data_IF_469279323940
#
_entry.id   IF_469279323940
#
_cell.length_a   1.000
_cell.length_b   1.000
_cell.length_c   1.000
_cell.angle_alpha   90.00
_cell.angle_beta   90.00
_cell.angle_gamma   90.00
#
_symmetry.space_group_name_H-M   'P 1'
#
loop_
_entity.id
_entity.type
_entity.pdbx_description
1 polymer ?
#
# COMPACT_ATOMS: atom_id res chain seq x y z
N UNK A 1 13.31 -19.11 14.13
CA UNK A 1 14.01 -18.75 13.13
C UNK A 1 15.59 -18.39 13.61
N UNK A 2 16.45 -18.89 13.98
CA UNK A 2 17.51 -18.48 14.42
C UNK A 2 18.72 -18.05 13.22
N UNK A 3 18.13 -18.58 12.21
CA UNK A 3 19.32 -18.28 10.66
C UNK A 3 18.45 -17.12 10.06
N UNK A 4 17.52 -16.39 10.90
CA UNK A 4 16.89 -15.21 9.68
C UNK A 4 17.81 -14.15 9.51
N UNK A 5 17.91 -13.69 8.30
CA UNK A 5 18.29 -12.20 7.97
C UNK A 5 17.31 -11.14 8.42
N UNK A 6 18.25 -9.85 8.94
CA UNK A 6 17.18 -8.83 9.33
C UNK A 6 16.97 -7.61 8.32
N UNK A 7 15.99 -7.44 7.70
CA UNK A 7 15.88 -6.86 6.65
C UNK A 7 14.36 -5.60 6.48
N UNK A 8 14.84 -4.63 5.96
CA UNK A 8 13.81 -3.58 6.10
C UNK A 8 13.04 -3.17 4.34
N UNK A 9 12.08 -2.18 4.63
CA UNK A 9 11.21 -2.17 3.77
C UNK A 9 11.72 -0.64 3.00
N UNK A 10 12.37 -0.82 1.55
CA UNK A 10 12.80 0.58 0.99
C UNK A 10 11.57 0.99 0.01
N UNK A 11 10.33 0.15 -0.10
CA UNK A 11 9.61 0.92 -0.77
C UNK A 11 8.81 1.78 -0.76
N UNK A 12 9.40 2.71 -1.43
CA UNK A 12 8.67 4.08 -0.99
C UNK A 12 7.00 3.83 -1.46
N UNK A 13 6.00 4.82 -1.10
CA UNK A 13 4.72 4.84 -1.15
C UNK A 13 3.95 6.65 -0.96
N UNK A 14 3.63 6.62 -1.70
CA UNK A 14 2.68 8.27 -2.04
C UNK A 14 1.57 7.58 -0.95
N UNK A 15 1.07 8.88 -0.53
CA UNK A 15 0.02 8.68 0.67
C UNK A 15 -0.93 10.54 -0.09
N UNK A 16 -1.98 9.80 0.12
CA UNK A 16 -3.01 10.76 -0.28
C UNK A 16 -3.86 10.74 0.90
N UNK A 17 -3.89 11.65 1.89
CA UNK A 17 -5.18 12.13 2.75
C UNK A 17 -6.57 11.86 2.42
N UNK A 18 -7.68 11.45 2.95
CA UNK A 18 -9.00 11.59 2.34
C UNK A 18 -9.59 12.44 3.59
N UNK A 19 -10.22 14.00 2.85
CA UNK A 19 -10.73 14.81 4.63
C UNK A 19 -12.08 14.26 4.39
N UNK A 20 -12.63 15.16 5.19
CA UNK A 20 -14.21 15.02 5.24
C UNK A 20 -14.61 15.23 4.07
N UNK A 21 -15.60 14.42 3.42
CA UNK A 21 -16.31 14.94 2.39
C UNK A 21 -17.63 14.50 2.20
N UNK A 22 -18.09 15.36 2.05
CA UNK A 22 -20.27 16.07 2.15
C UNK A 22 -21.13 15.46 0.83
N UNK A 23 -20.25 15.02 -0.07
CA UNK A 23 -20.08 14.79 -1.31
C UNK A 23 -19.88 13.09 -1.29
N UNK A 24 -19.28 12.13 -0.22
CA UNK A 24 -19.02 10.88 -0.29
C UNK A 24 -20.12 10.36 -0.90
N UNK A 25 -19.78 9.11 -1.80
CA UNK A 25 -20.47 7.92 -1.62
C UNK A 25 -20.87 6.82 -0.94
N UNK A 26 -21.91 6.11 -1.23
CA UNK A 26 -22.01 5.36 0.28
C UNK A 26 -20.98 3.93 -0.21
N UNK A 27 -19.94 3.68 0.70
CA UNK A 27 -19.55 2.52 1.27
C UNK A 27 -19.40 1.22 0.94
N UNK A 28 -20.37 1.01 -0.57
CA UNK A 28 -20.75 -0.32 -0.65
C UNK A 28 -20.43 -0.61 -1.94
N UNK A 29 -20.36 -2.16 -2.19
CA UNK A 29 -19.46 -2.80 -3.45
C UNK A 29 -20.41 -2.63 -4.45
N UNK A 30 -19.99 -2.23 -5.61
CA UNK A 30 -20.32 -1.46 -6.89
C UNK A 30 -21.35 -2.30 -7.72
N UNK A 31 -22.00 -1.78 -8.44
CA UNK A 31 -22.66 -2.73 -9.69
C UNK A 31 -21.36 -3.49 -10.56
N UNK A 32 -22.20 -5.03 -10.72
CA UNK A 32 -21.27 -6.02 -11.26
C UNK A 32 -20.20 -6.44 -10.28
N UNK A 33 -20.35 -6.35 -8.54
CA UNK A 33 -19.19 -7.09 -8.16
C UNK A 33 -20.02 -7.97 -7.20
N UNK A 34 -19.56 -9.09 -7.11
CA UNK A 34 -20.42 -10.45 -6.39
C UNK A 34 -20.83 -10.20 -5.25
N UNK A 35 -20.49 -9.04 -4.53
CA UNK A 35 -21.19 -8.56 -3.19
C UNK A 35 -21.76 -7.13 -3.64
N UNK A 36 -22.08 -6.56 -4.86
CA UNK A 36 -23.01 -5.65 -4.44
C UNK A 36 -23.75 -5.22 -4.04
N UNK A 37 -23.96 -3.90 -3.49
CA UNK A 37 -24.66 -3.26 -2.22
C UNK A 37 -24.51 -3.87 -1.31
N UNK A 38 -23.63 -4.35 -0.80
CA UNK A 38 -22.96 -4.85 0.54
C UNK A 38 -22.26 -3.99 1.12
N UNK A 39 -21.85 -3.95 2.28
CA UNK A 39 -20.86 -2.56 3.03
C UNK A 39 -19.66 -3.72 2.65
N UNK A 40 -18.40 -2.48 2.42
CA UNK A 40 -16.96 -2.54 2.38
C UNK A 40 -16.77 -2.70 3.19
N UNK A 41 -15.46 -4.18 3.99
CA UNK A 41 -15.17 -4.11 4.57
C UNK A 41 -13.64 -4.23 5.04
N UNK A 42 -12.91 -4.07 6.04
CA UNK A 42 -11.56 -3.85 6.46
C UNK A 42 -10.96 -5.75 6.35
N UNK A 43 -9.71 -5.87 6.50
CA UNK A 43 -8.51 -6.89 6.65
C UNK A 43 -9.48 -7.73 7.90
N UNK A 44 -10.03 -6.72 9.22
CA UNK A 44 -10.46 -7.36 10.05
C UNK A 44 -12.20 -7.75 9.96
N UNK A 45 -12.61 -7.74 8.47
CA UNK A 45 -14.26 -8.15 8.69
C UNK A 45 -15.27 -6.65 9.05
N UNK A 46 -14.61 -6.02 9.53
CA UNK A 46 -15.64 -4.66 10.26
C UNK A 46 -15.82 -3.60 8.72
N UNK A 47 -17.02 -3.15 8.65
CA UNK A 47 -17.36 -1.88 7.72
C UNK A 47 -16.05 -0.94 7.92
N UNK A 48 -16.15 -0.39 6.80
CA UNK A 48 -15.27 0.29 6.74
C UNK A 48 -15.20 1.87 6.87
N UNK A 49 -17.18 2.39 6.61
CA UNK A 49 -17.81 3.26 7.33
C UNK A 49 -18.91 3.63 6.04
N UNK A 50 -19.60 4.34 6.82
CA UNK A 50 -20.66 4.67 5.78
C UNK A 50 -20.86 5.64 4.35
N UNK A 51 -19.84 6.51 4.17
CA UNK A 51 -19.92 7.53 3.19
C UNK A 51 -18.55 7.52 2.72
N UNK A 52 -17.73 7.84 1.47
CA UNK A 52 -16.15 8.07 1.51
C UNK A 52 -15.97 7.91 -0.35
N UNK A 53 -14.92 7.38 -0.22
CA UNK A 53 -14.40 6.88 -1.81
C UNK A 53 -14.38 5.49 -1.80
N UNK A 54 -14.84 4.98 -3.20
CA UNK A 54 -14.67 3.42 -3.87
C UNK A 54 -13.40 3.60 -4.89
N UNK A 55 -12.67 2.91 -4.39
CA UNK A 55 -11.50 2.48 -5.40
C UNK A 55 -11.17 1.04 -5.86
N UNK A 56 -10.59 0.97 -6.93
CA UNK A 56 -9.79 -0.67 -7.13
C UNK A 56 -8.77 -0.97 -7.35
N UNK A 57 -7.99 -1.72 -6.67
CA UNK A 57 -6.90 -2.60 -6.83
C UNK A 57 -6.63 -3.04 -7.74
N UNK A 58 -5.94 -3.00 -8.72
CA UNK A 58 -5.81 -3.64 -9.77
C UNK A 58 -4.73 -4.68 -9.62
N UNK A 59 -3.82 -4.94 -8.67
CA UNK A 59 -3.09 -5.60 -8.38
C UNK A 59 -3.46 -6.64 -7.65
N UNK A 60 -4.48 -6.18 -6.76
CA UNK A 60 -5.30 -7.35 -5.97
C UNK A 60 -6.53 -7.81 -6.81
N UNK A 61 -7.16 -7.41 -7.82
CA UNK A 61 -8.45 -7.42 -8.23
C UNK A 61 -9.72 -6.84 -7.14
N UNK A 62 -9.21 -6.16 -6.48
CA UNK A 62 -9.98 -5.57 -5.10
C UNK A 62 -10.84 -4.51 -5.14
N UNK A 63 -12.16 -4.73 -4.76
CA UNK A 63 -12.61 -3.27 -4.41
C UNK A 63 -12.38 -2.96 -3.04
N UNK A 64 -11.63 -1.61 -2.82
CA UNK A 64 -11.40 -1.11 -1.87
C UNK A 64 -12.37 0.54 -1.40
N UNK A 65 -12.01 0.91 -0.12
CA UNK A 65 -13.00 1.69 0.20
C UNK A 65 -12.09 2.72 1.08
N UNK A 66 -12.74 4.03 1.53
CA UNK A 66 -12.05 5.19 2.58
C UNK A 66 -12.51 5.86 2.84
N UNK A 67 -12.92 5.94 4.22
CA UNK A 67 -13.98 6.75 4.99
C UNK A 67 -13.92 7.78 4.32
N UNK A 68 -14.55 8.82 4.07
CA UNK A 68 -14.21 10.52 4.03
C UNK A 68 -14.80 11.12 5.16
N UNK A 69 -14.29 11.51 6.36
CA UNK A 69 -14.06 11.76 7.71
C UNK A 69 -12.45 12.06 8.09
N UNK A 70 -11.41 12.73 7.24
CA UNK A 70 -10.40 13.26 7.59
C UNK A 70 -9.47 12.01 8.30
N UNK A 71 -9.92 10.86 8.61
CA UNK A 71 -9.35 9.79 9.48
C UNK A 71 -8.50 8.78 8.79
N UNK A 72 -8.86 9.13 7.33
CA UNK A 72 -8.29 7.64 6.57
C UNK A 72 -7.59 8.26 5.29
N UNK A 73 -6.80 7.39 5.00
CA UNK A 73 -5.97 7.44 3.33
C UNK A 73 -5.67 6.74 2.27
N UNK A 74 -5.36 7.26 1.64
CA UNK A 74 -5.28 6.34 -0.01
C UNK A 74 -3.91 6.11 -0.06
N UNK A 75 -3.21 4.73 -0.12
CA UNK A 75 -1.56 4.72 -0.16
C UNK A 75 -1.37 4.26 -1.68
N UNK A 76 -0.22 4.66 -2.54
CA UNK A 76 -0.01 3.79 -3.79
C UNK A 76 1.43 2.89 -3.27
N UNK A 77 1.29 1.96 -3.81
CA UNK A 77 2.70 1.33 -3.73
C UNK A 77 3.62 1.55 -4.96
N UNK A 78 4.89 1.46 -4.32
CA UNK A 78 6.15 1.47 -5.33
C UNK A 78 6.46 2.72 -6.14
N UNK A 79 6.04 4.03 -5.71
CA UNK A 79 6.09 5.05 -6.01
C UNK A 79 7.48 5.19 -6.48
N UNK A 80 8.10 6.50 -6.87
CA UNK A 80 9.04 6.77 -7.66
C UNK A 80 9.18 8.11 -7.09
N UNK A 81 10.39 8.52 -6.67
CA UNK A 81 10.61 10.16 -6.61
C UNK A 81 9.74 11.28 -7.91
N UNK A 82 10.29 11.12 -9.14
CA UNK A 82 9.63 11.80 -10.01
C UNK A 82 8.01 11.37 -10.37
N UNK A 83 7.59 10.05 -10.08
CA UNK A 83 6.15 9.89 -9.55
C UNK A 83 5.43 10.68 -8.44
N UNK A 84 6.22 10.53 -7.72
CA UNK A 84 5.37 11.69 -6.31
C UNK A 84 5.35 13.30 -7.00
N UNK A 85 6.29 13.80 -7.39
CA UNK A 85 6.33 14.92 -7.92
C UNK A 85 5.50 15.39 -8.90
N UNK A 86 4.78 14.64 -10.13
CA UNK A 86 3.83 14.78 -10.79
C UNK A 86 2.33 14.06 -9.87
N UNK A 87 2.19 13.14 -9.13
CA UNK A 87 1.27 13.35 -8.43
C UNK A 87 0.88 14.51 -7.46
N UNK A 88 1.86 15.38 -6.65
CA UNK A 88 1.64 15.91 -5.77
C UNK A 88 1.36 17.55 -6.44
N UNK A 89 1.73 17.96 -8.22
CA UNK A 89 1.46 18.81 -8.72
C UNK A 89 0.00 18.66 -9.00
N UNK A 90 -0.26 17.42 -9.72
CA UNK A 90 -1.55 17.01 -9.61
C UNK A 90 -3.02 17.32 -8.67
N UNK A 91 -2.52 16.93 -7.62
CA UNK A 91 -3.26 17.64 -6.19
C UNK A 91 -3.36 18.68 -6.32
N UNK A 92 -2.35 19.36 -5.89
CA UNK A 92 -2.48 21.09 -6.17
C UNK A 92 -3.19 21.59 -7.51
N UNK A 93 -2.81 20.91 -8.45
CA UNK A 93 -3.99 21.69 -9.34
C UNK A 93 -5.43 21.40 -8.94
N UNK A 94 -6.21 20.14 -8.92
CA UNK A 94 -7.18 19.84 -8.67
C UNK A 94 -7.74 20.58 -7.38
N UNK A 95 -6.91 20.77 -6.58
CA UNK A 95 -7.15 21.42 -4.98
C UNK A 95 -7.68 22.76 -5.36
N UNK A 96 -6.50 23.01 -5.93
CA UNK A 96 -6.65 24.61 -6.40
C UNK A 96 -8.23 24.61 -6.94
N UNK A 97 -9.01 24.04 -7.83
CA UNK A 97 -9.90 23.98 -8.67
C UNK A 97 -11.13 23.78 -7.82
N UNK A 98 -11.25 23.28 -6.97
CA UNK A 98 -12.01 22.39 -6.02
C UNK A 98 -12.98 24.19 -4.83
N UNK A 99 -14.10 23.16 -4.66
CA UNK A 99 -15.20 24.53 -3.92
C UNK A 99 -13.84 24.85 -2.21
N UNK A 100 -13.37 24.11 -2.02
CA UNK A 100 -12.73 24.33 -0.62
C UNK A 100 -11.37 24.22 -0.93
N UNK A 101 -10.29 25.63 -1.00
CA UNK A 101 -8.97 25.28 -1.47
C UNK A 101 -8.08 24.61 -0.33
N UNK A 102 -7.10 23.87 -0.72
CA UNK A 102 -6.66 22.62 -0.16
C UNK A 102 -7.26 21.45 -0.16
N UNK A 103 -8.41 21.53 -0.29
CA UNK A 103 -8.85 20.05 0.06
C UNK A 103 -9.70 19.62 -1.41
N UNK A 104 -9.38 18.39 -1.34
CA UNK A 104 -10.13 17.45 -2.62
C UNK A 104 -11.21 17.09 -2.36
N UNK A 105 -12.39 17.41 -3.13
CA UNK A 105 -13.76 17.04 -3.30
C UNK A 105 -13.70 15.46 -3.64
N UNK A 106 -15.18 14.79 -3.53
CA UNK A 106 -15.01 13.50 -4.03
C UNK A 106 -14.65 13.50 -5.66
N UNK A 107 -14.52 14.50 -6.71
CA UNK A 107 -15.08 14.54 -7.83
C UNK A 107 -13.11 14.98 -8.61
N UNK A 108 -12.47 15.29 -7.45
CA UNK A 108 -10.89 15.76 -7.33
C UNK A 108 -10.47 14.59 -7.37
N UNK A 109 -10.91 13.49 -6.08
CA UNK A 109 -10.41 12.63 -5.59
C UNK A 109 -10.30 11.55 -6.97
N UNK A 110 -11.34 11.39 -7.51
CA UNK A 110 -11.54 10.31 -8.28
C UNK A 110 -10.64 10.77 -9.65
N UNK A 111 -10.69 12.26 -9.99
CA UNK A 111 -9.69 12.87 -11.16
C UNK A 111 -8.65 12.47 -10.77
N UNK A 112 -7.75 12.26 -9.44
CA UNK A 112 -6.47 11.76 -8.76
C UNK A 112 -6.23 10.64 -9.20
N UNK A 113 -7.39 9.50 -8.53
CA UNK A 113 -7.40 8.19 -8.62
C UNK A 113 -6.75 7.49 -10.17
N UNK A 114 -7.63 8.56 -11.21
CA UNK A 114 -7.30 7.94 -13.06
C UNK A 114 -6.15 8.47 -13.08
N UNK A 115 -5.71 9.98 -12.84
CA UNK A 115 -3.95 10.43 -12.95
C UNK A 115 -2.86 9.19 -12.80
N UNK A 116 -3.04 8.66 -11.45
CA UNK A 116 -2.00 8.13 -10.55
C UNK A 116 -2.39 6.93 -11.27
N UNK A 117 -3.51 6.01 -11.89
CA UNK A 117 -3.48 5.18 -13.07
C UNK A 117 -2.67 5.35 -14.20
N UNK A 118 -2.82 6.48 -14.69
CA UNK A 118 -2.21 7.06 -16.12
C UNK A 118 -0.48 6.75 -16.28
N UNK A 119 -0.07 7.46 -14.69
CA UNK A 119 1.55 6.95 -14.06
C UNK A 119 1.92 5.39 -13.93
N UNK A 120 0.65 4.34 -14.39
CA UNK A 120 1.35 3.38 -14.19
C UNK A 120 0.20 2.63 -12.42
N UNK A 121 0.60 3.64 -11.79
CA UNK A 121 0.16 3.11 -10.21
C UNK A 121 -1.05 2.44 -9.76
N UNK A 122 -0.88 1.34 -9.58
CA UNK A 122 -2.40 0.69 -10.15
C UNK A 122 -2.28 -0.26 -8.72
N UNK A 123 -1.43 -0.45 -7.86
CA UNK A 123 -1.29 -1.31 -6.27
C UNK A 123 -1.37 0.33 -5.71
N UNK A 124 -2.68 -0.13 -5.16
CA UNK A 124 -3.11 0.83 -3.92
C UNK A 124 -3.99 0.68 -3.04
N UNK A 125 -4.07 0.92 -1.52
CA UNK A 125 -4.64 0.25 -0.38
C UNK A 125 -5.06 1.84 -0.18
N UNK A 126 -5.97 1.14 1.05
CA UNK A 126 -6.71 2.08 2.02
C UNK A 126 -6.38 1.69 3.67
N UNK A 127 -5.44 2.67 3.96
CA UNK A 127 -5.17 3.17 5.66
C UNK A 127 -5.63 3.81 6.23
N UNK A 128 -4.96 4.25 7.61
CA UNK A 128 -5.23 5.42 8.52
C UNK A 128 -4.25 6.37 8.31
N UNK A 129 -4.35 7.26 9.20
CA UNK A 129 -3.73 8.64 9.21
C UNK A 129 -2.71 8.28 10.15
N UNK A 130 -3.09 7.88 11.35
CA UNK A 130 -2.69 6.94 12.54
C UNK A 130 -1.54 5.75 12.29
N UNK A 131 -1.97 4.89 11.31
CA UNK A 131 -0.80 4.16 10.95
C UNK A 131 0.45 4.20 10.20
N UNK A 132 -0.02 6.13 9.56
CA UNK A 132 0.92 6.76 8.54
C UNK A 132 2.17 6.84 9.75
N UNK A 133 1.92 7.46 10.17
CA UNK A 133 1.78 8.39 11.78
C UNK A 133 3.27 7.09 12.93
N UNK A 134 2.54 6.41 13.26
CA UNK A 134 3.18 5.15 13.90
C UNK A 134 4.17 4.01 12.98
N UNK A 135 3.93 3.97 12.03
CA UNK A 135 4.77 2.73 11.05
C UNK A 135 5.52 3.45 9.82
N UNK A 136 5.44 4.52 9.60
CA UNK A 136 5.77 5.25 8.31
C UNK A 136 6.93 6.29 8.54
N UNK A 137 7.76 6.63 7.64
CA UNK A 137 8.95 8.02 8.06
C UNK A 137 8.99 8.11 6.09
N UNK A 138 8.78 10.25 6.51
CA UNK A 138 8.52 10.65 5.14
C UNK A 138 10.06 10.14 4.55
N UNK A 139 9.98 10.71 3.01
CA UNK A 139 11.73 10.50 2.50
C UNK A 139 11.93 11.87 2.26
N UNK A 140 13.38 12.19 2.88
CA UNK A 140 13.73 13.87 2.69
C UNK A 140 11.93 14.41 3.10
N UNK A 141 12.23 15.65 2.08
CA UNK A 141 10.95 16.54 2.19
C UNK A 141 9.98 16.53 1.50
N UNK A 142 9.47 15.42 1.01
CA UNK A 142 8.69 14.94 -0.15
C UNK A 142 7.44 14.41 0.63
N UNK A 143 7.47 14.41 1.82
CA UNK A 143 6.43 13.18 2.27
C UNK A 143 6.47 14.54 3.87
N UNK A 144 5.14 15.42 4.37
CA UNK A 144 4.84 16.21 5.49
C UNK A 144 3.00 16.32 5.89
N UNK A 145 2.83 15.81 6.91
CA UNK A 145 1.45 15.92 7.18
C UNK A 145 0.47 14.91 7.16
N UNK A 146 1.44 13.62 6.55
CA UNK A 146 0.53 12.17 5.99
C UNK A 146 0.01 12.00 4.68
N UNK A 147 0.77 13.51 4.13
CA UNK A 147 0.64 13.76 2.37
C UNK A 147 2.07 13.27 1.77
N UNK A 148 1.60 13.03 -0.03
CA UNK A 148 3.32 13.00 -0.41
C UNK A 148 3.85 11.45 -0.05
N UNK A 149 5.23 11.66 -0.10
CA UNK A 149 6.76 10.51 -0.02
C UNK A 149 6.94 9.81 1.14
N UNK A 150 6.48 8.37 1.49
CA UNK A 150 6.41 7.92 2.75
C UNK A 150 7.25 6.14 2.49
N UNK A 151 8.12 5.99 3.21
CA UNK A 151 8.17 4.34 3.04
C UNK A 151 8.34 3.84 4.84
N UNK A 152 8.37 2.54 4.31
CA UNK A 152 8.12 1.86 6.06
C UNK A 152 8.99 2.52 6.97
N UNK A 153 9.09 2.74 8.40
CA UNK A 153 9.91 2.87 9.35
C UNK A 153 11.10 1.94 8.95
N UNK A 154 12.28 2.71 9.69
CA UNK A 154 13.40 1.86 9.76
C UNK A 154 13.42 0.95 10.92
N UNK A 155 12.93 1.20 11.81
CA UNK A 155 13.07 0.70 13.16
C UNK A 155 11.91 -1.29 12.74
N UNK A 156 11.13 -0.70 11.56
CA UNK A 156 10.20 -2.10 11.53
C UNK A 156 10.89 -3.15 10.53
N UNK A 157 11.55 -3.72 11.63
CA UNK A 157 12.32 -4.97 11.07
C UNK A 157 11.83 -6.23 11.07
N UNK A 158 12.02 -6.65 9.82
CA UNK A 158 11.26 -7.85 9.60
C UNK A 158 12.38 -9.08 9.12
N UNK A 159 12.08 -10.26 9.53
CA UNK A 159 13.02 -11.17 9.46
C UNK A 159 12.60 -12.26 7.89
N UNK A 160 14.03 -12.79 7.32
CA UNK A 160 13.36 -12.99 5.98
C UNK A 160 14.48 -14.22 6.09
N UNK A 161 14.07 -15.41 5.26
CA UNK A 161 14.62 -16.57 4.49
C UNK A 161 14.48 -16.66 3.17
N UNK A 162 15.77 -17.79 2.21
CA UNK A 162 15.02 -17.52 0.86
C UNK A 162 14.69 -18.86 0.67
N UNK A 163 13.18 -19.50 0.48
CA UNK A 163 13.01 -21.03 -0.58
C UNK A 163 13.77 -21.29 -1.68
N UNK A 164 14.17 -22.27 -2.05
CA UNK A 164 14.71 -22.67 -3.44
C UNK A 164 13.42 -23.62 -4.07
N UNK A 165 13.32 -23.57 -5.32
CA UNK A 165 12.59 -24.39 -5.78
C UNK A 165 11.33 -24.23 -6.40
N UNK A 166 10.35 -24.89 -6.43
CA UNK A 166 8.66 -24.98 -6.82
C UNK A 166 8.15 -25.13 -5.33
N UNK A 167 6.68 -23.90 -5.14
CA UNK A 167 6.01 -24.74 -3.57
C UNK A 167 5.27 -23.95 -3.85
N UNK A 168 4.33 -23.83 -2.92
CA UNK A 168 2.81 -23.24 -2.48
C UNK A 168 3.02 -22.77 -0.86
N UNK A 169 2.67 -21.29 -0.67
CA UNK A 169 2.97 -20.46 0.97
C UNK A 169 0.83 -20.36 1.27
N UNK A 170 0.46 -20.46 2.20
CA UNK A 170 -0.67 -20.37 2.42
C UNK A 170 -0.42 -19.06 3.85
N UNK A 171 -0.17 -18.20 3.38
CA UNK A 171 -0.32 -16.86 4.19
C UNK A 171 -1.44 -16.47 4.21
N UNK A 172 -1.56 -15.20 4.68
CA UNK A 172 -2.58 -13.76 4.72
C UNK A 172 -3.30 -13.85 3.67
N UNK A 173 -2.75 -14.27 2.09
CA UNK A 173 -3.49 -13.66 1.26
C UNK A 173 -4.73 -14.70 1.53
N UNK A 174 -5.59 -14.09 0.39
CA UNK A 174 -6.76 -14.72 -0.22
C UNK A 174 -6.75 -16.33 -0.44
N UNK A 175 -5.95 -16.36 -1.23
CA UNK A 175 -5.37 -18.02 -1.82
C UNK A 175 -3.98 -18.08 -1.76
N UNK A 176 -3.84 -19.19 -1.35
CA UNK A 176 -1.83 -19.58 -1.59
C UNK A 176 -1.55 -19.21 -2.69
N UNK A 177 -0.27 -18.95 -2.27
CA UNK A 177 0.70 -17.95 -3.24
C UNK A 177 1.48 -19.01 -3.75
N UNK A 178 1.68 -19.17 -5.11
CA UNK A 178 2.54 -20.37 -6.02
C UNK A 178 3.62 -19.66 -6.06
N UNK A 179 4.73 -20.29 -6.04
CA UNK A 179 6.09 -19.94 -6.50
C UNK A 179 6.85 -21.10 -7.28
N UNK A 180 7.58 -20.83 -8.69
CA UNK A 180 8.57 -21.49 -9.77
C UNK A 180 9.52 -21.69 -9.10
N UNK A 181 10.48 -20.94 -8.61
CA UNK A 181 11.81 -20.37 -9.34
C UNK A 181 12.31 -19.59 -8.07
N UNK A 182 11.94 -19.83 -6.80
CA UNK A 182 12.06 -19.96 -5.53
C UNK A 182 11.39 -18.51 -4.72
N UNK A 183 11.59 -18.07 -3.63
CA UNK A 183 10.68 -17.02 -2.95
C UNK A 183 11.18 -16.97 -1.91
N UNK A 184 10.84 -15.48 -0.99
CA UNK A 184 11.32 -15.19 0.50
C UNK A 184 10.20 -15.29 0.88
N UNK A 185 10.47 -15.76 2.48
CA UNK A 185 8.85 -15.88 3.36
C UNK A 185 10.36 -14.44 4.58
N UNK A 186 9.06 -13.65 4.18
CA UNK A 186 9.35 -12.85 5.46
C UNK A 186 8.39 -12.31 6.41
N UNK A 187 8.92 -12.48 7.46
CA UNK A 187 8.09 -12.51 8.92
C UNK A 187 8.06 -10.91 9.49
N UNK A 188 6.86 -10.43 9.78
CA UNK A 188 7.11 -9.26 10.22
C UNK A 188 6.16 -9.38 11.67
N UNK A 189 6.32 -9.54 13.11
CA UNK A 189 5.51 -9.26 14.16
C UNK A 189 5.67 -10.96 14.08
N UNK A 190 4.39 -11.10 14.43
CA UNK A 190 2.95 -12.25 14.06
C UNK A 190 2.98 -12.83 12.88
N UNK A 191 3.06 -11.83 11.65
CA UNK A 191 2.69 -12.51 10.48
C UNK A 191 3.67 -12.59 9.69
N UNK A 192 3.48 -13.40 8.80
CA UNK A 192 4.53 -14.13 7.81
C UNK A 192 3.76 -13.94 5.95
N UNK A 193 4.48 -13.71 4.90
CA UNK A 193 4.33 -13.08 3.87
C UNK A 193 5.18 -13.88 2.98
N UNK A 194 4.61 -14.68 1.68
CA UNK A 194 5.98 -14.98 0.51
C UNK A 194 5.92 -13.91 -0.60
N UNK A 195 6.99 -13.99 -0.81
CA UNK A 195 7.49 -12.25 -1.77
C UNK A 195 8.53 -13.13 -2.74
N UNK A 196 8.04 -12.94 -4.31
CA UNK A 196 8.82 -13.17 -4.99
C UNK A 196 10.28 -12.92 -4.91
N UNK A 197 11.42 -13.63 -5.73
CA UNK A 197 12.59 -12.91 -5.09
C UNK A 197 12.83 -11.82 -5.82
N UNK A 198 12.65 -11.55 -6.92
CA UNK A 198 12.88 -10.10 -7.48
C UNK A 198 12.01 -8.93 -6.92
N UNK A 199 10.86 -9.03 -6.55
CA UNK A 199 10.15 -8.24 -5.94
C UNK A 199 10.59 -7.99 -4.56
N UNK A 200 11.47 -8.64 -4.09
CA UNK A 200 11.88 -8.69 -2.83
C UNK A 200 13.22 -7.86 -2.54
N UNK A 201 14.14 -7.97 -4.03
CA UNK A 201 15.50 -7.14 -3.69
C UNK A 201 15.11 -6.04 -4.34
N UNK A 202 14.11 -5.67 -4.77
CA UNK A 202 13.46 -4.37 -5.42
C UNK A 202 13.12 -3.41 -4.14
N UNK A 203 12.20 -3.96 -3.03
CA UNK A 203 11.18 -3.81 -2.04
C UNK A 203 12.06 -3.26 -0.75
N UNK A 204 13.24 -4.59 -0.65
CA UNK A 204 13.67 -5.02 0.97
C UNK A 204 14.92 -4.60 0.49
N UNK A 205 15.95 -4.07 1.74
CA UNK A 205 17.36 -4.13 1.70
C UNK A 205 17.75 -4.89 3.01
N UNK A 206 18.91 -5.04 3.59
CA UNK A 206 19.17 -5.03 4.88
C UNK A 206 19.14 -4.14 5.59
N UNK A 207 19.04 -4.39 7.62
CA UNK A 207 18.68 -3.60 8.11
C UNK A 207 19.39 -2.21 8.50
N UNK A 208 20.87 -2.46 7.99
CA UNK A 208 21.63 -1.53 7.92
C UNK A 208 21.81 -0.52 6.60
N UNK A 209 20.79 -0.83 6.14
CA UNK A 209 20.83 0.18 4.13
C UNK A 209 21.32 -0.48 3.75
N UNK A 210 22.17 -2.03 3.62
CA UNK A 210 22.58 -2.58 2.26
C UNK A 210 21.87 -2.94 1.79
N UNK A 211 22.11 -3.12 0.13
CA UNK A 211 21.13 -3.60 -0.55
C UNK A 211 21.66 -5.17 -0.48
N UNK A 212 20.42 -6.30 -1.21
CA UNK A 212 19.91 -7.33 -0.42
C UNK A 212 20.00 -8.07 -2.08
N UNK A 213 20.88 -9.46 -2.13
CA UNK A 213 20.52 -10.45 -3.00
C UNK A 213 19.64 -11.78 -2.28
N UNK A 214 19.01 -11.68 -2.74
CA UNK A 214 17.62 -12.78 -2.08
C UNK A 214 18.10 -14.23 -2.45
N UNK A 215 19.19 -14.44 -3.23
CA UNK A 215 20.19 -15.46 -3.11
C UNK A 215 21.25 -15.84 -2.01
N UNK A 216 21.65 -14.47 -1.35
CA UNK A 216 22.43 -14.63 -0.47
C UNK A 216 21.69 -14.85 0.74
N UNK A 217 20.21 -14.73 0.93
CA UNK A 217 19.58 -14.89 1.92
C UNK A 217 19.23 -16.71 2.48
N UNK A 218 19.80 -16.54 3.95
CA UNK A 218 19.55 -17.99 4.62
C UNK A 218 18.72 -18.83 3.98
N UNK A 219 19.03 -20.46 3.73
CA UNK A 219 17.76 -21.33 3.68
C UNK A 219 17.32 -21.34 4.39
N UNK A 220 15.99 -21.25 4.30
CA UNK A 220 14.61 -21.37 5.02
C UNK A 220 14.73 -23.08 5.04
N UNK A 221 14.60 -23.94 6.11
CA UNK A 221 14.49 -25.52 5.97
C UNK A 221 13.47 -26.00 5.91
N UNK A 222 12.52 -26.56 4.02
CA UNK A 222 11.56 -27.11 4.51
C UNK A 222 10.92 -27.70 5.49
#
# INVERSE_FOLDING_TARGET
MSNAASVISKAQKFILPIGNLKDGVKLVYPPGDENAGQKILDFEKNPIGDTGVIFYNSTDNSVQAVQGNDTGVIIFNLVTENQAGLLRARHDELANASSTPGILDHAGILAFLDYATSLGLTDRYNSTRDFIRKRMTPVGDLGQNEFGLYKRDDRDICKAVRLDGRGFFKGPAASPQKFEDGAVIVQQGAEYRLVQCEAFERTYCYSNNTAIDARELPLGIR
#
